data_IF_832680772428
#
_entry.id   IF_832680772428
#
_cell.length_a   1.000
_cell.length_b   1.000
_cell.length_c   1.000
_cell.angle_alpha   90.00
_cell.angle_beta   90.00
_cell.angle_gamma   90.00
#
_symmetry.space_group_name_H-M   'P 1'
#
loop_
_entity.id
_entity.type
_entity.pdbx_description
1 polymer ?
#
# COMPACT_ATOMS: atom_id res chain seq x y z
N UNK A 1 -16.72 -7.30 -9.67
CA UNK A 1 -17.45 -6.28 -9.90
C UNK A 1 -15.99 -4.83 -9.09
N UNK A 2 -16.76 -5.15 -7.41
CA UNK A 2 -15.50 -4.18 -6.99
C UNK A 2 -14.52 -3.72 -7.20
N UNK A 3 -13.55 -4.77 -7.05
CA UNK A 3 -12.32 -4.87 -7.51
C UNK A 3 -11.50 -4.36 -8.56
N UNK A 4 -12.20 -4.71 -9.59
CA UNK A 4 -11.95 -3.80 -11.45
C UNK A 4 -12.23 -2.42 -11.14
N UNK A 5 -13.63 -2.08 -10.19
CA UNK A 5 -14.19 -0.59 -9.85
C UNK A 5 -12.63 -0.04 -9.19
N UNK A 6 -12.08 -0.47 -8.25
CA UNK A 6 -10.70 0.10 -7.73
C UNK A 6 -10.06 0.05 -8.50
N UNK A 7 -9.53 -1.00 -9.09
CA UNK A 7 -8.16 -0.56 -10.02
C UNK A 7 -8.37 0.11 -10.86
N UNK A 8 -9.61 0.51 -11.69
CA UNK A 8 -9.73 1.47 -12.38
C UNK A 8 -9.65 2.91 -11.92
N UNK A 9 -10.12 2.55 -10.25
CA UNK A 9 -10.21 4.23 -9.60
C UNK A 9 -8.50 4.85 -9.43
N UNK A 10 -7.38 3.92 -9.07
CA UNK A 10 -6.32 4.03 -9.01
C UNK A 10 -5.44 4.91 -10.07
N UNK A 11 -5.77 3.71 -11.19
CA UNK A 11 -5.30 4.15 -12.53
C UNK A 11 -5.69 5.65 -13.24
N UNK A 12 -7.08 5.92 -13.16
CA UNK A 12 -7.36 6.98 -12.91
C UNK A 12 -6.88 8.28 -12.40
N UNK A 13 -6.77 7.93 -10.76
CA UNK A 13 -6.15 9.06 -9.78
C UNK A 13 -4.26 9.00 -10.59
N UNK A 14 -3.94 7.92 -10.48
CA UNK A 14 -2.40 7.98 -11.39
C UNK A 14 -2.50 9.10 -12.35
N UNK A 15 -3.08 8.77 -13.25
CA UNK A 15 -3.43 9.64 -14.94
C UNK A 15 -3.80 11.08 -14.26
N UNK A 16 -4.65 11.28 -13.63
CA UNK A 16 -5.07 12.58 -13.00
C UNK A 16 -3.73 13.72 -12.87
N UNK A 17 -3.07 13.08 -11.30
CA UNK A 17 -1.86 13.37 -10.77
C UNK A 17 -0.62 13.15 -11.76
N UNK A 18 -0.16 12.91 -13.02
CA UNK A 18 1.10 12.90 -13.43
C UNK A 18 0.62 14.31 -15.01
N UNK A 19 -0.73 13.55 -15.06
CA UNK A 19 -0.98 15.01 -15.97
C UNK A 19 -0.98 15.91 -15.52
N UNK A 20 -1.60 16.76 -13.83
CA UNK A 20 -1.23 17.84 -13.30
C UNK A 20 0.32 18.05 -13.38
N UNK A 21 1.16 17.10 -13.26
CA UNK A 21 2.66 17.15 -12.56
C UNK A 21 2.95 17.36 -13.93
N UNK A 22 2.68 17.09 -14.87
CA UNK A 22 3.64 17.83 -16.33
C UNK A 22 2.60 18.81 -16.35
N UNK A 23 1.94 19.27 -16.48
CA UNK A 23 1.42 20.66 -16.67
C UNK A 23 2.22 21.56 -15.85
N UNK A 24 2.64 21.20 -14.49
CA UNK A 24 2.88 22.26 -13.78
C UNK A 24 4.97 22.11 -13.96
N UNK A 25 4.86 21.17 -14.48
CA UNK A 25 6.79 21.83 -15.07
C UNK A 25 6.42 22.51 -16.06
N UNK A 26 5.38 22.06 -17.11
CA UNK A 26 5.81 22.78 -18.24
C UNK A 26 5.20 24.44 -18.03
N UNK A 27 4.23 24.81 -17.19
CA UNK A 27 4.60 25.77 -16.78
C UNK A 27 5.19 26.75 -16.25
N UNK A 28 6.26 26.06 -15.52
CA UNK A 28 7.38 26.09 -14.54
C UNK A 28 8.63 26.82 -15.82
N UNK A 29 8.92 26.03 -16.88
CA UNK A 29 9.48 25.57 -18.03
C UNK A 29 8.96 27.09 -18.77
N UNK A 30 8.20 27.02 -19.32
CA UNK A 30 7.86 28.23 -19.75
C UNK A 30 8.04 29.93 -19.17
N UNK A 31 7.51 29.40 -18.00
CA UNK A 31 7.54 30.99 -16.85
C UNK A 31 9.51 31.22 -16.99
N UNK A 32 10.50 30.47 -17.01
CA UNK A 32 11.68 30.38 -16.64
C UNK A 32 12.32 30.92 -18.37
N UNK A 33 12.05 29.98 -19.13
CA UNK A 33 12.45 30.36 -20.63
C UNK A 33 11.61 32.13 -20.85
N UNK A 34 10.46 32.51 -20.63
CA UNK A 34 9.77 33.58 -21.23
C UNK A 34 9.94 34.92 -20.50
N UNK A 35 10.15 34.75 -19.00
CA UNK A 35 10.48 35.90 -18.12
C UNK A 35 11.50 35.95 -17.85
N UNK A 36 12.39 35.11 -17.38
CA UNK A 36 13.58 34.75 -16.96
C UNK A 36 15.23 34.91 -17.96
N UNK A 37 14.06 34.32 -19.16
CA UNK A 37 15.03 34.20 -20.52
C UNK A 37 15.93 33.49 -20.01
N UNK A 38 16.20 32.23 -19.70
CA UNK A 38 17.05 31.15 -19.38
C UNK A 38 16.96 30.07 -20.74
N UNK A 39 17.71 29.39 -21.01
CA UNK A 39 17.71 28.48 -22.11
C UNK A 39 16.86 27.37 -21.50
N UNK A 40 16.22 26.88 -22.83
CA UNK A 40 14.47 26.19 -22.56
C UNK A 40 15.24 24.64 -21.87
N UNK A 41 16.64 24.31 -22.14
CA UNK A 41 16.93 23.15 -21.29
C UNK A 41 17.53 24.01 -19.70
N UNK A 42 17.97 24.80 -19.62
CA UNK A 42 18.16 25.11 -18.35
C UNK A 42 16.77 25.38 -17.53
N UNK A 43 15.77 25.86 -18.44
CA UNK A 43 14.65 26.11 -17.75
C UNK A 43 14.15 24.70 -17.17
N UNK A 44 13.81 23.64 -17.95
CA UNK A 44 13.48 22.48 -17.76
C UNK A 44 14.19 21.97 -16.73
N UNK A 45 15.77 21.45 -16.67
CA UNK A 45 16.41 21.12 -15.46
C UNK A 45 16.55 22.09 -14.46
N UNK A 46 16.22 23.21 -14.24
CA UNK A 46 15.78 23.95 -12.86
C UNK A 46 14.39 23.73 -12.31
N UNK A 47 13.76 23.65 -13.53
CA UNK A 47 11.82 23.36 -13.02
C UNK A 47 11.77 21.68 -12.45
N UNK A 48 12.87 21.02 -12.90
CA UNK A 48 13.03 19.38 -12.33
C UNK A 48 13.59 19.16 -11.21
N UNK A 49 14.96 20.17 -11.08
CA UNK A 49 16.08 19.75 -9.88
C UNK A 49 14.79 20.33 -8.22
N UNK A 50 13.67 21.37 -9.13
CA UNK A 50 13.04 22.17 -7.81
C UNK A 50 11.96 21.30 -7.59
N UNK A 51 11.72 20.85 -8.58
CA UNK A 51 10.02 19.74 -8.09
C UNK A 51 10.51 18.64 -7.49
N UNK A 52 11.82 17.96 -8.00
CA UNK A 52 12.20 16.97 -6.97
C UNK A 52 13.28 17.44 -6.04
N UNK A 53 13.12 17.97 -5.50
CA UNK A 53 13.71 18.85 -4.38
C UNK A 53 15.34 18.59 -4.12
N UNK A 54 15.98 18.47 -5.56
CA UNK A 54 17.77 17.68 -5.47
C UNK A 54 18.09 19.43 -5.51
N UNK A 55 17.10 20.61 -5.53
CA UNK A 55 17.46 21.96 -4.88
C UNK A 55 19.11 22.39 -5.42
N UNK A 56 20.08 21.77 -6.66
CA UNK A 56 21.10 21.60 -7.59
C UNK A 56 20.64 22.96 -8.77
N UNK A 57 20.01 23.76 -7.86
CA UNK A 57 19.60 25.10 -9.53
C UNK A 57 20.63 26.68 -9.31
N UNK A 58 21.36 26.16 -10.71
CA UNK A 58 22.67 27.69 -10.76
C UNK A 58 21.76 28.73 -11.57
N UNK A 59 20.53 28.38 -12.04
CA UNK A 59 19.84 29.92 -12.57
C UNK A 59 18.59 29.42 -12.14
N UNK A 60 18.04 30.19 -11.29
CA UNK A 60 16.75 30.43 -10.75
C UNK A 60 15.76 31.83 -11.31
N UNK A 61 14.66 31.69 -10.26
CA UNK A 61 13.83 32.46 -10.21
C UNK A 61 14.44 33.84 -9.80
N UNK A 62 14.77 34.48 -10.59
CA UNK A 62 16.09 35.80 -10.20
C UNK A 62 15.17 37.35 -9.65
N UNK A 63 14.06 37.51 -10.71
CA UNK A 63 13.24 38.47 -10.90
C UNK A 63 12.23 38.17 -9.75
N UNK A 64 12.02 40.17 -9.84
CA UNK A 64 10.80 40.25 -7.99
C UNK A 64 9.93 39.61 -8.84
N UNK A 65 9.59 39.40 -9.99
CA UNK A 65 8.05 38.82 -10.53
C UNK A 65 8.16 37.23 -10.50
N UNK A 66 9.58 37.25 -10.64
CA UNK A 66 9.93 35.38 -10.79
C UNK A 66 9.87 34.68 -8.77
N UNK A 67 10.10 35.20 -8.29
CA UNK A 67 10.17 35.24 -6.57
C UNK A 67 8.53 35.17 -6.54
N UNK A 68 7.79 35.81 -6.58
CA UNK A 68 6.92 35.72 -5.97
C UNK A 68 6.28 34.89 -6.64
N UNK A 69 6.05 34.42 -7.84
CA UNK A 69 5.42 33.34 -8.92
C UNK A 69 6.29 32.38 -8.26
N UNK A 70 7.00 31.64 -7.77
CA UNK A 70 8.31 30.61 -7.60
C UNK A 70 7.52 30.21 -5.94
N UNK A 71 7.22 30.78 -4.92
CA UNK A 71 6.19 31.02 -3.86
C UNK A 71 5.55 29.82 -4.38
N UNK A 72 4.18 30.41 -4.94
CA UNK A 72 3.01 29.79 -4.86
C UNK A 72 3.15 28.35 -5.86
N UNK A 73 3.91 28.22 -6.80
CA UNK A 73 4.27 26.97 -7.64
C UNK A 73 5.01 25.97 -7.19
N UNK A 74 6.09 26.63 -6.20
CA UNK A 74 6.64 25.77 -5.99
C UNK A 74 6.32 24.75 -4.78
N UNK A 75 5.63 25.19 -4.18
CA UNK A 75 4.33 24.71 -3.07
C UNK A 75 3.44 23.91 -3.42
N UNK A 76 2.34 24.76 -4.71
CA UNK A 76 1.71 23.63 -5.66
C UNK A 76 2.59 22.30 -6.25
N UNK A 77 3.46 22.39 -6.65
CA UNK A 77 4.22 21.78 -7.06
C UNK A 77 4.83 20.45 -6.39
N UNK A 78 5.30 20.46 -5.48
CA UNK A 78 5.57 19.72 -4.41
C UNK A 78 4.70 18.74 -3.81
N UNK A 79 3.72 19.51 -3.52
CA UNK A 79 2.12 18.71 -3.16
C UNK A 79 1.59 17.88 -4.22
N UNK A 80 2.07 18.26 -5.43
CA UNK A 80 1.49 17.39 -6.67
C UNK A 80 2.90 16.31 -7.21
N UNK A 81 4.11 16.72 -6.85
CA UNK A 81 4.84 15.51 -6.62
C UNK A 81 4.95 14.62 -5.54
N UNK A 82 4.24 14.89 -4.48
CA UNK A 82 4.17 14.00 -3.26
C UNK A 82 3.10 13.15 -3.64
N UNK A 83 1.73 14.12 -4.18
CA UNK A 83 0.71 13.05 -4.46
C UNK A 83 1.09 11.81 -5.76
N UNK A 84 2.00 12.08 -6.66
CA UNK A 84 2.50 11.74 -7.88
C UNK A 84 3.24 9.96 -7.10
N UNK A 85 4.45 10.23 -6.30
CA UNK A 85 5.07 9.35 -5.28
C UNK A 85 4.06 8.37 -4.56
N UNK A 86 2.99 9.03 -3.59
CA UNK A 86 2.38 8.07 -2.69
C UNK A 86 1.59 7.66 -3.76
N UNK A 87 0.87 7.96 -5.13
CA UNK A 87 0.16 6.58 -5.84
C UNK A 87 0.99 6.18 -6.58
N UNK A 88 2.45 6.44 -7.16
CA UNK A 88 3.50 5.49 -7.28
C UNK A 88 3.73 4.09 -6.26
N UNK A 89 3.68 4.07 -5.36
CA UNK A 89 3.44 3.53 -4.12
C UNK A 89 2.49 2.54 -4.16
N UNK A 90 1.04 3.27 -4.19
CA UNK A 90 -0.26 2.62 -4.02
C UNK A 90 0.23 1.54 -5.39
N UNK A 91 0.38 1.91 -6.49
CA UNK A 91 0.18 1.08 -7.85
C UNK A 91 1.34 -0.39 -7.62
N UNK A 92 2.59 0.40 -7.04
CA UNK A 92 3.46 -1.22 -6.75
C UNK A 92 3.23 -1.76 -5.73
N UNK A 93 2.51 -1.54 -4.84
CA UNK A 93 2.17 -2.68 -3.61
C UNK A 93 1.05 -3.25 -3.82
N UNK A 94 -0.14 -2.77 -4.98
CA UNK A 94 -1.26 -3.50 -5.13
C UNK A 94 -0.69 -4.04 -6.16
N UNK A 95 0.07 -4.34 -6.93
CA UNK A 95 0.61 -5.63 -8.34
C UNK A 95 1.40 -6.02 -7.41
N UNK A 96 2.09 -6.29 -6.07
CA UNK A 96 2.77 -6.90 -5.52
C UNK A 96 1.74 -7.42 -4.73
N UNK A 97 1.21 -7.20 -3.79
CA UNK A 97 0.09 -7.91 -3.16
C UNK A 97 -1.06 -9.01 -4.04
N UNK A 98 -1.49 -8.21 -5.67
CA UNK A 98 -1.92 -9.09 -6.31
C UNK A 98 -1.71 -10.48 -6.79
N UNK A 99 -0.16 -9.69 -7.32
CA UNK A 99 1.19 -11.25 -7.62
C UNK A 99 1.04 -12.36 -6.78
N UNK A 100 1.01 -11.69 -4.84
CA UNK A 100 1.39 -12.46 -3.93
C UNK A 100 0.18 -13.29 -4.17
N UNK A 101 -1.37 -12.74 -3.91
CA UNK A 101 -2.30 -13.79 -3.60
C UNK A 101 -2.54 -14.47 -4.79
N UNK A 102 -2.30 -14.36 -6.10
CA UNK A 102 -2.74 -14.99 -7.46
C UNK A 102 -1.37 -16.68 -6.80
N UNK A 103 -0.34 -16.37 -6.46
CA UNK A 103 0.82 -17.13 -6.33
C UNK A 103 0.19 -17.89 -5.49
N UNK A 104 -0.23 -17.24 -4.33
CA UNK A 104 -0.85 -18.43 -3.35
C UNK A 104 -2.20 -19.26 -3.53
N UNK A 105 -2.55 -18.75 -4.41
CA UNK A 105 -3.90 -19.47 -5.06
C UNK A 105 -3.59 -20.48 -5.98
N UNK A 106 -2.38 -20.19 -6.84
CA UNK A 106 -2.47 -20.81 -8.20
C UNK A 106 -0.94 -21.99 -8.02
N UNK A 107 -0.80 -22.03 -6.72
CA UNK A 107 0.87 -22.84 -6.23
C UNK A 107 0.01 -24.29 -6.10
N UNK A 108 0.62 -25.36 -5.89
CA UNK A 108 0.46 -26.37 -5.89
C UNK A 108 0.86 -26.88 -4.11
N UNK A 109 0.02 -27.56 -3.67
CA UNK A 109 0.27 -27.53 -2.18
C UNK A 109 0.74 -28.74 -2.04
N UNK A 110 1.59 -28.98 -0.79
CA UNK A 110 2.35 -29.82 -0.59
C UNK A 110 2.13 -31.09 0.36
N UNK A 111 2.70 -32.14 0.79
CA UNK A 111 2.46 -32.52 2.02
C UNK A 111 3.15 -31.69 3.15
N UNK A 112 4.43 -30.81 3.19
CA UNK A 112 4.89 -30.62 4.21
C UNK A 112 3.75 -28.98 4.43
N UNK A 113 3.10 -28.63 3.26
CA UNK A 113 1.58 -27.62 3.91
C UNK A 113 0.57 -28.28 4.08
N UNK A 114 -0.04 -29.38 4.00
CA UNK A 114 -0.82 -29.58 5.06
C UNK A 114 -0.34 -30.20 6.51
N UNK A 115 0.82 -30.44 6.65
CA UNK A 115 1.35 -30.58 8.46
C UNK A 115 1.56 -29.19 8.97
N UNK A 116 1.78 -28.10 7.86
CA UNK A 116 1.88 -26.95 8.65
C UNK A 116 0.30 -26.49 8.61
N UNK A 117 -0.74 -27.13 7.85
CA UNK A 117 -2.62 -26.52 8.28
C UNK A 117 -2.51 -27.55 8.94
N UNK A 118 -2.41 -28.48 9.80
CA UNK A 118 -2.67 -29.03 10.67
C UNK A 118 -2.34 -28.48 12.33
N UNK A 119 -3.50 -27.41 12.49
CA UNK A 119 -3.18 -27.20 13.79
C UNK A 119 -4.24 -28.21 14.90
N UNK A 120 -4.77 -29.46 14.99
CA UNK A 120 -4.98 -29.97 16.01
C UNK A 120 -4.55 -31.55 16.02
N UNK A 121 -3.10 -31.43 14.72
CA UNK A 121 -2.65 -32.74 14.82
C UNK A 121 -2.98 -34.09 14.50
N UNK A 122 -4.03 -34.01 14.07
CA UNK A 122 -4.95 -35.47 13.82
C UNK A 122 -4.95 -36.10 12.30
N UNK A 123 -3.47 -35.36 11.25
CA UNK A 123 -3.18 -35.74 10.47
C UNK A 123 -4.01 -35.30 9.05
N UNK A 124 -5.57 -35.04 9.31
CA UNK A 124 -6.03 -34.34 8.41
C UNK A 124 -6.12 -32.96 8.18
N UNK A 125 -6.81 -32.42 7.13
CA UNK A 125 -6.45 -31.27 7.17
C UNK A 125 -8.25 -30.69 6.87
N UNK A 126 -8.80 -29.92 8.27
CA UNK A 126 -10.35 -29.69 7.88
C UNK A 126 -10.34 -28.33 6.71
N UNK A 127 -11.48 -28.16 6.43
CA UNK A 127 -11.75 -26.67 5.47
C UNK A 127 -11.60 -25.21 6.12
N UNK A 128 -11.26 -25.38 7.68
CA UNK A 128 -11.57 -24.07 8.52
C UNK A 128 -9.51 -23.74 8.64
N UNK A 129 -8.95 -25.01 8.69
CA UNK A 129 -7.53 -25.03 9.13
C UNK A 129 -6.91 -24.75 7.47
N UNK A 130 -7.30 -25.25 6.27
CA UNK A 130 -6.85 -24.71 5.01
C UNK A 130 -7.44 -23.46 4.62
N UNK A 131 -7.96 -22.93 5.28
CA UNK A 131 -8.62 -21.15 4.90
C UNK A 131 -7.78 -20.50 5.85
N UNK A 132 -7.51 -20.84 7.31
CA UNK A 132 -6.26 -20.33 7.81
C UNK A 132 -4.93 -20.23 7.46
N UNK A 133 -4.76 -21.29 7.30
CA UNK A 133 -2.89 -21.92 6.13
C UNK A 133 -3.13 -21.07 5.23
N UNK A 134 -4.14 -20.87 4.53
CA UNK A 134 -4.46 -19.52 3.13
C UNK A 134 -4.19 -18.43 3.44
N UNK A 135 -4.84 -18.16 4.82
CA UNK A 135 -4.70 -16.56 5.20
C UNK A 135 -3.43 -16.06 5.95
N UNK A 136 -2.68 -17.17 6.32
CA UNK A 136 -1.48 -17.26 6.87
C UNK A 136 -0.42 -17.22 5.68
N UNK A 137 -0.56 -17.90 4.28
CA UNK A 137 0.36 -17.85 3.38
C UNK A 137 -0.19 -16.12 2.64
N UNK A 138 -1.06 -15.64 2.80
CA UNK A 138 -1.51 -14.26 2.13
C UNK A 138 -0.87 -13.13 3.17
N UNK A 139 -0.12 -13.41 4.44
CA UNK A 139 0.08 -12.71 5.29
C UNK A 139 -1.31 -11.47 6.05
N UNK A 140 -2.22 -12.43 5.93
CA UNK A 140 -3.41 -11.73 6.55
C UNK A 140 -3.09 -12.27 7.72
N UNK A 141 -2.94 -12.53 8.46
CA UNK A 141 -2.41 -13.58 10.23
C UNK A 141 -1.52 -13.55 10.12
N UNK A 142 -0.90 -13.45 11.14
CA UNK A 142 0.40 -14.48 11.89
C UNK A 142 0.39 -14.88 12.74
N UNK A 143 1.73 -16.23 13.30
CA UNK A 143 1.92 -17.03 14.19
C UNK A 143 1.02 -17.22 14.68
N UNK A 144 1.91 -15.69 15.97
CA UNK A 144 1.51 -15.04 16.46
C UNK A 144 -0.12 -15.34 17.00
N UNK A 145 -0.81 -14.64 16.15
CA UNK A 145 -2.16 -14.16 16.36
C UNK A 145 -3.09 -15.43 16.11
N UNK A 146 -2.60 -16.48 15.53
CA UNK A 146 -3.13 -17.80 15.77
C UNK A 146 -3.15 -18.42 17.09
N UNK A 147 -1.75 -18.25 17.44
CA UNK A 147 -1.37 -19.01 19.08
C UNK A 147 -2.31 -18.02 19.83
N UNK A 148 -2.37 -17.25 19.99
CA UNK A 148 -3.49 -16.26 20.73
C UNK A 148 -4.55 -16.72 20.77
N UNK A 149 -5.21 -16.60 19.47
CA UNK A 149 -6.92 -17.51 19.58
C UNK A 149 -7.09 -18.72 19.74
N UNK A 150 -5.66 -19.63 19.57
CA UNK A 150 -5.91 -21.08 20.33
C UNK A 150 -5.74 -21.26 21.53
N UNK A 151 -5.14 -20.19 22.39
CA UNK A 151 -5.02 -20.40 23.96
C UNK A 151 -6.38 -19.78 24.53
N UNK A 152 -7.09 -18.78 23.74
CA UNK A 152 -8.26 -18.10 24.32
C UNK A 152 -9.20 -18.57 23.85
N UNK A 153 -9.16 -19.78 22.85
CA UNK A 153 -9.85 -21.38 22.49
C UNK A 153 -9.83 -21.99 24.09
N UNK A 154 -8.44 -22.65 24.11
CA UNK A 154 -8.67 -23.14 25.14
C UNK A 154 -8.79 -22.75 26.53
N UNK A 155 -8.70 -21.32 26.91
CA UNK A 155 -9.61 -21.18 27.88
C UNK A 155 -10.62 -21.12 28.10
N UNK A 156 -11.10 -20.46 26.83
CA UNK A 156 -12.84 -21.08 27.09
C UNK A 156 -13.82 -22.43 26.86
N UNK A 157 -12.47 -23.08 26.53
CA UNK A 157 -13.52 -24.94 26.22
C UNK A 157 -13.30 -25.25 27.58
N UNK A 158 -13.95 -25.17 28.69
CA UNK A 158 -13.91 -26.00 30.01
C UNK A 158 -13.96 -27.50 29.76
N UNK A 159 -14.61 -27.48 29.08
CA UNK A 159 -15.13 -29.20 28.88
C UNK A 159 -14.16 -29.97 28.21
N UNK A 160 -12.87 -28.91 27.92
CA UNK A 160 -11.80 -29.82 26.68
C UNK A 160 -12.57 -30.63 25.28
N UNK A 161 -13.80 -30.20 25.18
CA UNK A 161 -14.20 -31.21 23.75
C UNK A 161 -13.67 -30.81 22.21
N UNK A 162 -13.25 -29.35 21.90
CA UNK A 162 -12.81 -29.08 21.37
C UNK A 162 -14.04 -28.23 20.39
N UNK A 163 -14.89 -27.77 21.15
CA UNK A 163 -15.32 -27.22 20.39
C UNK A 163 -16.63 -26.10 21.55
N UNK A 164 -16.46 -24.95 20.75
CA UNK A 164 -17.27 -24.09 22.46
C UNK A 164 -18.64 -24.29 21.81
N UNK A 165 -19.19 -24.63 23.31
CA UNK A 165 -20.86 -24.38 23.14
C UNK A 165 -21.13 -23.38 24.23
N UNK A 166 -22.76 -23.03 24.35
CA UNK A 166 -23.41 -22.03 25.38
C UNK A 166 -22.71 -22.47 26.42
N UNK A 167 -22.20 -23.93 26.76
CA UNK A 167 -22.28 -24.17 27.98
C UNK A 167 -21.02 -23.81 28.67
N UNK A 168 -19.53 -24.00 28.03
CA UNK A 168 -18.65 -23.15 28.31
C UNK A 168 -18.54 -21.80 28.14
N UNK A 169 -19.71 -21.14 27.73
CA UNK A 169 -19.08 -19.52 27.60
C UNK A 169 -20.06 -19.56 29.01
N UNK A 170 -20.90 -19.79 29.56
CA UNK A 170 -21.50 -19.62 30.85
C UNK A 170 -20.96 -19.74 31.89
N UNK A 171 -19.75 -21.00 32.06
CA UNK A 171 -18.84 -21.23 32.80
C UNK A 171 -17.68 -20.82 32.91
N UNK A 172 -17.24 -20.27 31.87
CA UNK A 172 -16.22 -19.17 31.62
C UNK A 172 -16.56 -17.86 32.51
N UNK A 173 -17.83 -17.48 31.87
CA UNK A 173 -18.84 -15.95 32.83
C UNK A 173 -18.66 -16.04 34.34
N UNK A 174 -18.69 -17.50 34.64
CA UNK A 174 -19.30 -17.59 36.01
C UNK A 174 -17.47 -17.82 37.24
N UNK A 175 -16.43 -18.02 36.31
CA UNK A 175 -15.19 -18.36 37.41
C UNK A 175 -14.13 -16.93 36.65
N UNK A 176 -14.99 -15.74 36.43
CA UNK A 176 -14.04 -13.71 36.44
C UNK A 176 -14.97 -13.47 37.87
#
# INVERSE_FOLDING_TARGET
>A
MLRAMETNRIKYKFYTVALLLAMVVAAGTLFLWKVEKLSIVDSFYSVCATITTLGYVHKSFSSELGRVFAIFWIIMSTILMAQFLMCLAELYTERRQKRLAKWVLNRRITTMDLEAADLDGDRQVGAAEFVLYKLKELGKISQEDLSYFLEEFDRLDVDQSGTLSAYDLTQAQTNQ
#
